data_IF_221910213463
#
_entry.id   IF_221910213463
#
_cell.length_a   1.000
_cell.length_b   1.000
_cell.length_c   1.000
_cell.angle_alpha   90.00
_cell.angle_beta   90.00
_cell.angle_gamma   90.00
#
_symmetry.space_group_name_H-M   'P 1'
#
loop_
_entity.id
_entity.type
_entity.pdbx_description
1 polymer ?
#
# COMPACT_ATOMS: atom_id res chain seq x y z
N UNK A 1 3.18 13.37 44.02
CA UNK A 1 2.63 13.58 42.89
C UNK A 1 3.01 13.61 41.76
N UNK A 2 3.02 12.45 41.07
CA UNK A 2 3.83 11.77 39.67
C UNK A 2 2.86 12.53 38.37
N UNK A 3 3.04 13.73 37.55
CA UNK A 3 2.69 13.71 36.32
C UNK A 3 3.18 12.80 35.06
N UNK A 4 2.92 11.76 35.00
CA UNK A 4 2.92 11.27 33.88
C UNK A 4 2.85 11.58 32.49
N UNK A 5 3.68 12.44 31.84
CA UNK A 5 2.62 12.79 30.50
C UNK A 5 3.33 12.42 29.80
N UNK A 6 1.84 11.22 29.40
CA UNK A 6 1.72 10.53 28.13
C UNK A 6 2.22 11.43 26.38
N UNK A 7 3.40 11.63 26.30
CA UNK A 7 3.78 11.88 24.60
C UNK A 7 2.96 11.27 23.71
N UNK A 8 1.99 11.65 23.27
CA UNK A 8 0.88 11.03 21.98
C UNK A 8 1.65 12.01 20.38
N UNK A 9 2.24 10.61 20.23
CA UNK A 9 3.13 11.04 18.50
C UNK A 9 2.49 10.93 17.53
N UNK A 10 1.88 12.48 17.19
CA UNK A 10 0.63 12.75 16.24
C UNK A 10 1.77 12.49 14.84
N UNK A 11 1.79 11.14 14.13
CA UNK A 11 2.33 11.09 12.47
C UNK A 11 1.30 11.79 11.85
N UNK A 12 2.50 12.63 11.07
CA UNK A 12 1.67 13.29 10.08
C UNK A 12 1.01 12.28 8.79
N UNK A 13 0.16 12.75 8.53
CA UNK A 13 -0.75 11.94 7.47
C UNK A 13 -0.17 11.99 6.04
N UNK A 14 -0.13 11.12 5.30
CA UNK A 14 0.60 11.17 3.85
C UNK A 14 1.72 11.30 3.53
N UNK A 15 2.57 10.52 4.95
CA UNK A 15 4.07 10.22 4.92
C UNK A 15 4.22 8.87 5.54
N UNK A 16 5.51 8.44 5.39
CA UNK A 16 6.19 7.74 5.99
C UNK A 16 7.60 7.74 7.00
N UNK A 17 7.05 6.74 8.44
CA UNK A 17 7.05 7.43 9.60
C UNK A 17 7.63 6.00 9.59
N UNK A 18 9.40 5.97 10.31
CA UNK A 18 10.44 5.30 10.80
C UNK A 18 9.43 5.02 12.38
N UNK A 19 9.35 3.45 12.14
CA UNK A 19 8.90 2.90 13.90
C UNK A 19 10.29 2.43 14.56
N UNK A 20 10.99 1.66 13.95
CA UNK A 20 12.16 0.94 14.62
C UNK A 20 13.35 0.59 13.04
N UNK A 21 14.37 0.45 13.61
CA UNK A 21 15.29 0.27 12.52
C UNK A 21 16.31 1.57 11.95
N UNK A 22 17.25 0.96 10.91
CA UNK A 22 17.54 2.13 9.70
C UNK A 22 17.65 1.63 8.15
N UNK A 23 17.43 2.37 7.31
CA UNK A 23 18.23 1.38 5.84
C UNK A 23 19.78 0.96 5.79
N UNK A 24 20.46 1.06 7.03
CA UNK A 24 22.02 0.64 6.47
C UNK A 24 22.16 -1.24 5.88
N UNK A 25 21.26 -1.78 6.28
CA UNK A 25 21.46 -3.22 5.87
C UNK A 25 20.80 -3.08 4.31
N UNK A 26 20.43 -2.24 3.27
CA UNK A 26 20.64 -1.79 2.06
C UNK A 26 21.48 -1.28 1.88
N UNK A 27 22.72 -1.43 2.32
CA UNK A 27 23.85 -0.46 1.65
C UNK A 27 24.30 -1.43 0.86
N UNK A 28 24.89 -2.73 1.17
CA UNK A 28 25.43 -4.11 0.15
C UNK A 28 24.50 -4.85 -0.89
N UNK A 29 22.83 -4.45 -0.79
CA UNK A 29 21.99 -5.10 -1.63
C UNK A 29 21.08 -4.33 -3.03
N UNK A 30 21.05 -5.45 -4.09
CA UNK A 30 21.22 -5.04 -5.01
C UNK A 30 19.23 -5.26 -5.19
N UNK A 31 18.96 -6.00 -4.39
CA UNK A 31 17.26 -6.67 -4.57
C UNK A 31 17.32 -7.12 -3.08
N UNK A 32 15.85 -6.69 -2.93
CA UNK A 32 14.44 -7.23 -2.01
C UNK A 32 13.78 -8.03 -2.88
N UNK A 33 13.32 -9.35 -2.03
CA UNK A 33 11.87 -9.92 -2.17
C UNK A 33 10.39 -9.05 -1.87
N UNK A 34 9.66 -8.70 -2.01
CA UNK A 34 8.52 -8.40 -2.05
C UNK A 34 7.34 -9.28 -1.86
N UNK A 35 6.64 -9.02 -0.43
CA UNK A 35 5.13 -9.95 -0.23
C UNK A 35 4.16 -8.78 -0.08
N UNK A 36 3.07 -9.01 -0.45
CA UNK A 36 1.96 -8.19 -0.03
C UNK A 36 0.74 -9.02 0.83
N UNK A 37 0.44 -8.16 1.77
CA UNK A 37 -0.84 -9.11 3.10
C UNK A 37 -1.93 -8.44 3.03
N UNK A 38 -3.04 -8.50 3.41
CA UNK A 38 -4.46 -8.09 3.40
C UNK A 38 -4.70 -8.81 4.86
N UNK A 39 -4.34 -9.54 5.33
CA UNK A 39 -5.23 -10.33 6.56
C UNK A 39 -5.64 -9.23 7.46
N UNK A 40 -5.10 -8.10 8.15
CA UNK A 40 -5.81 -7.28 8.70
C UNK A 40 -6.25 -6.28 8.26
N UNK A 41 -6.38 -5.85 6.89
CA UNK A 41 -7.34 -4.67 5.92
C UNK A 41 -8.76 -3.92 6.16
N UNK A 42 -8.67 -3.41 6.62
CA UNK A 42 -10.62 -2.87 6.62
C UNK A 42 -10.32 -1.84 5.67
N UNK A 43 -11.36 -1.35 5.15
CA UNK A 43 -12.00 -0.50 4.24
C UNK A 43 -12.97 0.48 4.35
N UNK A 44 -12.82 1.59 3.80
CA UNK A 44 -13.51 3.02 3.95
C UNK A 44 -13.74 3.29 5.18
N UNK A 45 -14.42 4.33 5.48
CA UNK A 45 -14.33 5.49 7.06
C UNK A 45 -14.83 4.47 7.72
N UNK A 46 -15.88 3.32 7.67
CA UNK A 46 -16.44 2.61 8.31
C UNK A 46 -15.60 1.72 9.26
N UNK A 47 -14.38 1.29 8.37
CA UNK A 47 -13.76 0.19 8.83
C UNK A 47 -14.46 -1.34 8.43
N UNK A 48 -15.02 -1.26 7.21
CA UNK A 48 -15.68 -2.66 6.99
C UNK A 48 -14.36 -3.84 6.56
N UNK A 49 -15.08 -5.15 6.56
CA UNK A 49 -14.21 -6.11 6.33
C UNK A 49 -14.15 -6.50 5.22
N UNK A 50 -13.47 -6.55 4.08
CA UNK A 50 -13.28 -6.96 2.81
C UNK A 50 -14.67 -7.35 2.10
N UNK A 51 -14.89 -8.64 2.62
CA UNK A 51 -16.44 -9.18 2.45
C UNK A 51 -17.69 -8.26 2.49
N UNK A 52 -17.65 -7.60 3.49
CA UNK A 52 -18.60 -6.01 3.68
C UNK A 52 -18.70 -5.36 2.98
N UNK A 53 -17.47 -4.95 2.06
CA UNK A 53 -17.08 -4.08 1.24
C UNK A 53 -17.72 -4.30 0.01
N UNK A 54 -17.21 -5.97 -0.52
CA UNK A 54 -17.71 -6.40 -1.55
C UNK A 54 -18.70 -6.74 -1.90
N UNK A 55 -19.66 -7.06 -0.83
CA UNK A 55 -20.75 -7.22 -0.86
C UNK A 55 -21.88 -5.70 -0.96
N UNK A 56 -21.37 -4.42 -0.05
CA UNK A 56 -21.62 -3.44 -0.49
C UNK A 56 -21.53 -3.22 -2.11
N UNK A 57 -20.73 -2.93 -2.25
CA UNK A 57 -20.10 -2.84 -3.91
C UNK A 57 -21.03 -3.92 -5.12
N UNK A 58 -21.08 -5.09 -4.75
CA UNK A 58 -21.97 -5.87 -5.39
C UNK A 58 -23.31 -5.02 -5.17
N UNK A 59 -24.19 -4.83 -4.42
CA UNK A 59 -25.87 -4.39 -3.80
C UNK A 59 -25.06 -2.86 -4.96
N UNK A 60 -24.77 -2.09 -4.77
CA UNK A 60 -24.46 -0.78 -5.44
C UNK A 60 -24.20 -0.79 -7.22
N UNK A 61 -23.38 -1.81 -7.22
CA UNK A 61 -23.38 -2.14 -8.84
C UNK A 61 -24.26 -2.69 -9.48
N UNK A 62 -25.35 -3.37 -8.76
CA UNK A 62 -26.06 -4.55 -9.46
C UNK A 62 -27.30 -3.25 -9.38
N UNK A 63 -27.44 -2.82 -8.80
CA UNK A 63 -29.08 -1.64 -8.24
C UNK A 63 -28.95 -0.84 -9.75
N UNK A 64 -27.33 0.18 -9.83
CA UNK A 64 -27.34 1.44 -10.94
C UNK A 64 -26.82 0.73 -12.05
N UNK A 65 -26.44 -0.87 -12.68
CA UNK A 65 -25.73 -1.12 -13.60
C UNK A 65 -26.58 -2.57 -13.78
N UNK A 66 -25.76 -3.51 -13.64
CA UNK A 66 -25.76 -4.88 -13.87
C UNK A 66 -25.18 -5.72 -13.35
N UNK A 67 -25.75 -7.21 -13.59
CA UNK A 67 -24.98 -8.18 -12.82
C UNK A 67 -23.53 -8.73 -13.66
N UNK A 68 -23.24 -8.06 -15.07
CA UNK A 68 -22.09 -8.49 -15.85
C UNK A 68 -21.13 -7.29 -15.54
N UNK A 69 -21.56 -6.17 -15.54
CA UNK A 69 -20.58 -5.16 -14.66
C UNK A 69 -20.24 -5.26 -13.33
N UNK A 70 -20.55 -6.42 -12.43
CA UNK A 70 -20.66 -6.68 -11.38
C UNK A 70 -19.32 -7.82 -11.55
N UNK A 71 -19.93 -8.76 -12.08
CA UNK A 71 -18.59 -9.72 -12.31
C UNK A 71 -17.65 -9.73 -13.22
N UNK A 72 -17.36 -8.50 -14.08
CA UNK A 72 -15.79 -8.25 -14.76
C UNK A 72 -15.55 -7.08 -13.23
N UNK A 73 -16.24 -6.22 -12.31
CA UNK A 73 -15.48 -5.72 -11.25
C UNK A 73 -14.83 -6.63 -10.27
N UNK A 74 -15.38 -7.69 -9.67
CA UNK A 74 -14.85 -8.42 -9.12
C UNK A 74 -13.99 -9.47 -9.33
N UNK A 75 -13.71 -9.63 -10.45
CA UNK A 75 -12.75 -9.75 -11.80
C UNK A 75 -11.52 -9.02 -11.42
N UNK A 76 -11.89 -8.05 -11.58
CA UNK A 76 -10.73 -6.83 -11.80
C UNK A 76 -10.56 -6.82 -10.25
N UNK A 77 -11.45 -6.48 -9.00
CA UNK A 77 -10.74 -6.78 -7.81
C UNK A 77 -9.87 -7.89 -7.61
N UNK A 78 -10.11 -8.69 -7.50
CA UNK A 78 -8.88 -10.25 -7.42
C UNK A 78 -7.97 -10.18 -8.44
N UNK A 79 -8.11 -9.27 -9.47
CA UNK A 79 -6.54 -9.04 -10.26
C UNK A 79 -5.69 -8.36 -10.11
N UNK A 80 -6.24 -6.70 -9.20
CA UNK A 80 -5.57 -5.78 -9.11
C UNK A 80 -4.91 -6.67 -7.22
N UNK A 81 -5.39 -7.17 -6.36
CA UNK A 81 -5.33 -7.42 -5.77
C UNK A 81 -3.75 -8.41 -5.75
N UNK A 82 -3.89 -9.88 -6.32
CA UNK A 82 -3.17 -10.21 -6.73
C UNK A 82 -1.68 -10.13 -7.56
N UNK A 83 -1.85 -9.20 -8.03
CA UNK A 83 -1.03 -8.91 -9.03
C UNK A 83 -0.77 -7.00 -9.38
N UNK A 84 -1.36 -6.45 -9.57
CA UNK A 84 -1.70 -4.84 -10.35
C UNK A 84 -1.09 -4.21 -9.19
N UNK A 85 -1.31 -4.49 -7.78
CA UNK A 85 -1.08 -3.32 -6.58
C UNK A 85 0.58 -3.80 -6.47
N UNK A 86 0.72 -4.64 -6.60
CA UNK A 86 2.21 -5.12 -6.49
C UNK A 86 3.34 -4.49 -7.92
N UNK A 87 2.85 -4.22 -8.65
CA UNK A 87 3.19 -3.93 -10.17
C UNK A 87 3.42 -2.19 -9.70
N UNK A 88 2.33 -2.13 -9.43
CA UNK A 88 2.28 -0.57 -9.07
C UNK A 88 3.15 0.07 -8.15
N UNK A 89 3.46 -0.57 -7.23
CA UNK A 89 4.28 -0.05 -5.90
C UNK A 89 5.60 -0.52 -6.62
N UNK A 90 6.14 -1.47 -7.88
CA UNK A 90 7.42 -1.57 -7.87
C UNK A 90 7.92 -0.56 -8.92
N UNK A 91 6.50 0.12 -9.62
CA UNK A 91 6.98 1.55 -10.46
C UNK A 91 7.58 2.55 -9.89
N UNK A 92 6.83 2.36 -8.61
CA UNK A 92 7.12 3.28 -7.70
C UNK A 92 8.40 3.49 -7.14
N UNK A 93 8.81 2.32 -6.51
CA UNK A 93 10.19 2.20 -5.77
C UNK A 93 11.16 2.11 -6.12
N UNK A 94 11.50 1.25 -7.40
CA UNK A 94 12.30 1.12 -8.39
C UNK A 94 12.17 2.53 -8.88
N UNK A 95 11.51 3.47 -9.68
CA UNK A 95 12.23 4.25 -10.04
C UNK A 95 12.70 5.37 -9.22
N UNK A 96 12.50 5.32 -7.86
CA UNK A 96 13.01 6.22 -6.80
C UNK A 96 14.50 5.82 -6.32
N UNK A 97 14.34 4.39 -6.08
CA UNK A 97 15.35 3.59 -5.01
C UNK A 97 16.89 4.06 -5.66
N UNK A 98 17.19 3.51 -7.54
CA UNK A 98 18.05 3.41 -7.88
C UNK A 98 19.01 2.27 -7.94
N UNK A 99 19.59 2.36 -6.37
CA UNK A 99 20.51 0.77 -6.24
C UNK A 99 20.06 -0.50 -6.02
N UNK A 100 19.24 -0.28 -5.16
CA UNK A 100 17.90 -1.66 -4.50
C UNK A 100 16.79 -1.39 -5.71
N UNK A 101 16.83 -2.85 -6.37
CA UNK A 101 15.78 -3.07 -6.81
C UNK A 101 14.72 -3.94 -5.82
N UNK A 102 13.14 -3.80 -5.92
CA UNK A 102 12.48 -4.33 -5.45
C UNK A 102 11.50 -5.34 -6.53
N UNK A 103 11.41 -6.96 -6.18
CA UNK A 103 10.78 -7.49 -6.75
C UNK A 103 9.72 -8.54 -5.90
N UNK A 104 8.86 -9.13 -6.63
CA UNK A 104 8.44 -10.62 -5.86
C UNK A 104 9.51 -11.40 -6.38
N UNK A 105 8.76 -13.05 -6.05
CA UNK A 105 9.81 -14.60 -6.28
C UNK A 105 11.35 -14.09 -6.24
N UNK A 106 11.85 -13.54 -6.03
CA UNK A 106 13.23 -12.97 -5.82
C UNK A 106 14.17 -13.91 -4.49
N UNK A 107 14.92 -14.28 -4.99
CA UNK A 107 16.26 -14.93 -3.40
C UNK A 107 16.88 -13.62 -3.22
N UNK A 108 16.25 -13.41 -2.36
CA UNK A 108 16.93 -11.70 -1.85
C UNK A 108 16.97 -12.22 -0.32
N UNK A 109 18.09 -11.54 0.10
CA UNK A 109 18.66 -11.76 1.82
C UNK A 109 17.70 -11.24 2.58
N UNK A 110 16.65 -9.60 1.88
CA UNK A 110 16.22 -9.37 2.60
C UNK A 110 14.27 -9.44 2.28
N UNK A 111 13.48 -9.25 2.78
CA UNK A 111 11.47 -9.28 2.29
C UNK A 111 11.12 -8.39 2.69
N UNK A 112 10.34 -7.08 2.32
CA UNK A 112 9.65 -6.46 2.45
C UNK A 112 8.27 -6.85 2.21
N UNK A 113 7.61 -6.89 3.24
CA UNK A 113 5.94 -7.55 3.57
C UNK A 113 5.42 -5.92 3.89
N UNK A 114 4.36 -5.95 3.16
CA UNK A 114 3.63 -4.35 3.06
C UNK A 114 2.34 -5.07 3.32
N UNK A 115 1.84 -4.96 4.65
CA UNK A 115 1.31 -5.17 5.53
C UNK A 115 0.16 -4.09 5.14
N UNK A 116 -1.31 -4.11 4.57
CA UNK A 116 -2.45 -3.36 4.46
C UNK A 116 -3.51 -3.19 5.39
N UNK A 117 -3.24 -2.21 6.21
CA UNK A 117 -4.14 -2.51 7.19
C UNK A 117 -5.60 -1.52 7.20
N UNK A 118 -5.28 -0.29 6.49
CA UNK A 118 -6.38 0.53 6.24
C UNK A 118 -6.64 0.54 4.92
N UNK A 119 -7.76 1.00 4.06
CA UNK A 119 -8.01 1.00 2.53
C UNK A 119 -9.09 1.78 2.46
N UNK A 120 -9.13 2.97 1.75
CA UNK A 120 -9.61 3.57 1.53
C UNK A 120 -9.76 3.86 0.01
N UNK A 121 -11.24 3.79 -0.57
CA UNK A 121 -10.68 3.50 -2.25
C UNK A 121 -11.16 4.78 -2.75
N UNK A 122 -11.55 5.87 -2.37
CA UNK A 122 -12.08 7.42 -2.68
C UNK A 122 -13.27 7.12 -3.51
N UNK A 123 -13.71 7.95 -4.25
CA UNK A 123 -14.23 7.96 -5.67
C UNK A 123 -14.00 8.97 -6.96
N UNK A 124 -14.94 8.69 -7.78
CA UNK A 124 -14.97 9.47 -8.84
C UNK A 124 -16.34 9.61 -9.67
N UNK A 125 -16.26 10.59 -9.89
CA UNK A 125 -17.86 11.29 -10.48
C UNK A 125 -17.69 12.00 -11.73
N UNK A 126 -16.63 12.17 -12.33
CA UNK A 126 -16.90 12.44 -13.39
C UNK A 126 -15.93 14.19 -13.56
N UNK A 127 -17.29 15.01 -14.11
CA UNK A 127 -16.91 16.38 -13.61
C UNK A 127 -17.33 17.14 -12.47
N UNK A 128 -18.05 16.10 -11.70
CA UNK A 128 -18.60 16.30 -10.64
C UNK A 128 -17.32 16.25 -9.40
N UNK A 129 -16.17 15.81 -10.22
CA UNK A 129 -15.30 15.69 -9.32
C UNK A 129 -14.42 14.33 -8.55
N UNK A 130 -13.69 14.26 -7.94
CA UNK A 130 -12.85 13.19 -7.66
C UNK A 130 -12.25 13.21 -6.21
N UNK A 131 -12.11 11.95 -5.66
CA UNK A 131 -11.68 11.79 -4.22
C UNK A 131 -10.23 10.96 -4.46
N UNK A 132 -8.97 10.97 -3.94
CA UNK A 132 -8.25 9.77 -4.41
C UNK A 132 -7.95 8.86 -3.14
N UNK A 133 -7.58 7.47 -3.92
CA UNK A 133 -7.81 6.60 -2.52
C UNK A 133 -6.14 6.94 -1.31
N UNK A 134 -6.73 6.27 -0.59
CA UNK A 134 -5.70 6.36 0.61
C UNK A 134 -5.17 5.11 1.20
N UNK A 135 -3.98 4.91 1.75
CA UNK A 135 -3.77 3.68 1.93
C UNK A 135 -2.61 3.63 3.50
N UNK A 136 -3.49 2.83 4.27
CA UNK A 136 -2.46 2.47 5.45
C UNK A 136 -1.52 1.20 5.36
N UNK A 137 -0.35 0.94 5.68
CA UNK A 137 -0.15 -0.09 5.23
C UNK A 137 1.83 -0.04 6.46
N UNK A 138 1.59 -1.34 7.31
CA UNK A 138 2.88 -1.47 7.59
C UNK A 138 4.03 -1.45 6.36
N UNK A 139 5.28 -0.84 6.28
CA UNK A 139 6.17 -1.49 6.01
C UNK A 139 7.18 -2.56 6.52
N UNK A 140 7.40 -3.88 6.72
CA UNK A 140 8.22 -4.24 7.54
C UNK A 140 9.12 -5.22 6.54
N UNK A 141 10.83 -4.77 7.28
CA UNK A 141 11.87 -5.39 6.16
C UNK A 141 12.21 -6.94 7.36
N UNK A 142 12.03 -7.97 6.95
CA UNK A 142 12.52 -9.28 7.73
C UNK A 142 13.71 -10.07 6.82
N UNK A 143 14.45 -10.49 7.74
CA UNK A 143 15.14 -11.51 6.69
C UNK A 143 14.47 -12.42 6.18
N UNK A 144 14.63 -13.02 5.05
CA UNK A 144 13.85 -13.78 4.01
C UNK A 144 14.11 -15.18 4.57
N UNK A 145 15.11 -15.53 5.29
CA UNK A 145 15.41 -16.65 5.86
C UNK A 145 14.53 -17.20 7.15
N UNK A 146 14.38 -16.10 7.83
CA UNK A 146 13.67 -16.26 9.43
C UNK A 146 12.84 -14.76 9.07
N UNK A 147 11.85 -15.03 9.01
CA UNK A 147 10.55 -14.01 8.71
C UNK A 147 9.81 -13.43 10.15
N UNK A 148 10.84 -13.87 11.15
CA UNK A 148 10.59 -13.46 12.50
C UNK A 148 11.45 -12.68 13.25
N UNK A 149 12.32 -12.33 12.55
CA UNK A 149 13.42 -11.38 12.33
C UNK A 149 13.37 -10.20 11.69
N UNK A 150 12.56 -8.94 12.25
CA UNK A 150 12.44 -7.73 11.65
C UNK A 150 13.51 -7.26 11.58
N UNK A 151 14.24 -6.50 11.13
CA UNK A 151 15.14 -5.78 10.90
C UNK A 151 14.81 -3.99 10.51
N UNK A 152 13.83 -3.77 10.17
CA UNK A 152 13.17 -2.59 10.06
C UNK A 152 11.74 -2.45 9.65
N UNK A 153 11.18 -1.32 10.84
CA UNK A 153 9.86 -1.43 10.84
C UNK A 153 9.09 0.00 10.32
N UNK A 154 8.28 0.42 8.71
CA UNK A 154 7.87 1.89 8.96
C UNK A 154 6.76 1.44 8.66
N UNK A 155 5.52 3.00 9.22
CA UNK A 155 4.24 3.21 8.72
C UNK A 155 4.20 3.67 7.50
N UNK A 156 3.54 3.56 6.67
CA UNK A 156 2.69 4.34 5.58
C UNK A 156 1.38 4.62 6.21
N UNK A 157 1.57 6.47 6.46
CA UNK A 157 -0.10 6.43 6.98
C UNK A 157 -0.57 7.19 5.77
N UNK A 158 -1.80 6.86 5.48
CA UNK A 158 -2.78 7.25 4.55
C UNK A 158 -2.56 8.04 3.21
N UNK A 159 -1.62 7.23 2.98
CA UNK A 159 -0.59 7.53 1.51
C UNK A 159 -2.05 8.25 0.66
N UNK A 160 -1.81 9.16 -0.29
CA UNK A 160 -2.86 9.64 -1.20
C UNK A 160 -2.10 9.04 -2.40
N UNK A 161 -3.08 8.32 -3.42
CA UNK A 161 -2.67 8.61 -4.86
C UNK A 161 -3.21 9.60 -5.57
N UNK A 162 -1.81 9.90 -5.98
CA UNK A 162 -2.33 11.45 -6.66
C UNK A 162 -1.99 10.90 -8.24
N UNK A 163 -2.38 10.12 -8.62
CA UNK A 163 -1.86 9.76 -10.06
C UNK A 163 -3.05 9.11 -10.50
N UNK A 164 -3.45 9.78 -12.10
CA UNK A 164 -4.38 9.32 -12.80
C UNK A 164 -3.68 8.39 -13.52
N UNK A 165 -4.18 6.66 -13.78
CA UNK A 165 -4.21 5.25 -14.35
C UNK A 165 -5.41 5.15 -15.51
N UNK A 166 -5.20 4.16 -16.21
CA UNK A 166 -6.62 3.90 -16.74
C UNK A 166 -7.91 3.54 -16.21
N UNK A 167 -7.62 3.00 -15.01
CA UNK A 167 -8.39 2.29 -14.20
C UNK A 167 -9.12 3.10 -13.25
N UNK A 168 -8.53 4.65 -13.56
CA UNK A 168 -8.92 5.37 -11.89
C UNK A 168 -10.33 5.68 -11.71
N UNK A 169 -11.19 5.35 -12.67
CA UNK A 169 -12.13 5.25 -12.75
C UNK A 169 -12.86 5.00 -11.90
N UNK A 170 -12.69 3.48 -11.47
CA UNK A 170 -12.69 2.34 -10.40
C UNK A 170 -11.71 2.72 -8.75
N UNK A 171 -12.62 1.73 -8.33
CA UNK A 171 -11.94 1.83 -7.00
C UNK A 171 -10.18 1.07 -6.82
N UNK A 172 -10.05 -0.20 -7.68
CA UNK A 172 -9.49 -0.61 -7.48
C UNK A 172 -8.02 0.47 -8.36
N UNK A 173 -8.29 0.69 -9.41
CA UNK A 173 -7.37 1.92 -10.36
C UNK A 173 -6.68 2.91 -9.38
N UNK A 174 -7.78 3.53 -8.34
CA UNK A 174 -7.61 4.57 -7.69
C UNK A 174 -6.26 3.71 -6.43
N UNK A 175 -6.81 2.63 -5.65
CA UNK A 175 -6.01 2.27 -4.83
C UNK A 175 -4.45 1.88 -5.76
N UNK A 176 -4.15 1.22 -6.97
CA UNK A 176 -3.36 1.23 -6.83
C UNK A 176 -2.21 2.48 -7.22
N UNK A 177 -2.73 3.60 -7.51
CA UNK A 177 -2.46 4.48 -7.68
C UNK A 177 -1.58 4.75 -5.71
N UNK A 178 -2.07 4.67 -4.94
CA UNK A 178 -1.73 4.71 -3.55
C UNK A 178 -0.52 3.85 -3.11
N UNK A 179 -0.65 2.16 -3.90
CA UNK A 179 0.65 2.05 -3.68
C UNK A 179 1.59 2.36 -4.75
N UNK A 180 1.86 2.77 -5.74
CA UNK A 180 2.97 3.33 -6.34
C UNK A 180 3.03 4.65 -5.80
N UNK A 181 2.27 5.30 -5.08
CA UNK A 181 2.88 7.14 -4.42
C UNK A 181 3.42 6.24 -3.11
N UNK A 182 2.67 5.43 -2.56
CA UNK A 182 3.79 4.29 -1.80
C UNK A 182 5.29 4.08 -1.81
N UNK A 183 5.24 3.39 -3.10
CA UNK A 183 6.48 3.24 -3.37
C UNK A 183 7.54 4.07 -3.86
N UNK A 184 7.09 5.16 -4.38
CA UNK A 184 7.86 6.44 -4.55
C UNK A 184 8.38 6.87 -3.29
N UNK A 185 7.32 7.16 -2.51
CA UNK A 185 8.27 7.77 -0.96
C UNK A 185 8.64 6.74 -0.34
N UNK A 186 8.61 5.80 0.01
CA UNK A 186 9.73 4.61 0.21
C UNK A 186 10.81 4.52 -0.70
N UNK A 187 10.74 4.60 -1.52
CA UNK A 187 12.55 4.57 -2.51
C UNK A 187 13.29 5.98 -2.50
N UNK A 188 12.40 7.16 -2.07
CA UNK A 188 12.81 8.60 -1.88
C UNK A 188 14.17 8.58 -0.30
N UNK A 189 13.11 7.51 0.76
CA UNK A 189 13.86 7.42 1.76
C UNK A 189 14.76 6.30 1.67
N UNK A 190 14.94 5.57 0.84
CA UNK A 190 15.83 4.54 0.50
C UNK A 190 17.07 4.81 -0.45
N UNK A 191 16.77 5.86 -1.06
CA UNK A 191 18.05 6.87 -1.97
C UNK A 191 18.26 8.01 -0.92
N UNK A 192 17.78 8.16 -0.35
CA UNK A 192 18.56 9.09 0.66
C UNK A 192 19.61 8.42 1.82
N UNK A 193 19.36 7.56 2.36
CA UNK A 193 20.10 6.40 3.21
C UNK A 193 21.32 5.73 2.30
N UNK A 194 20.55 5.29 1.68
CA UNK A 194 21.94 4.55 0.97
C UNK A 194 22.87 4.95 -0.36
N UNK A 195 23.15 6.26 0.00
CA UNK A 195 24.01 7.44 -0.87
C UNK A 195 25.46 6.46 -0.49
#
# INVERSE_FOLDING_TARGET
>A
MFFVAITTTVFAQNQINVESGNFDFLKDQTEVNVQLKFDHAVYQEKNLTEDQYIENRKTDITAKKNEEVWKNWIYQWDRFKSTEYLDYFFKGVNNKSKKVFFRNDVKAKYTLIIDANWIYAGWYGGMIGSQEAKLTADLIFVETADPSKVIMKLQADKIQGKQMNKDFNWEYGRIAAAYEVTGKKLGKEIKNAVK
#
